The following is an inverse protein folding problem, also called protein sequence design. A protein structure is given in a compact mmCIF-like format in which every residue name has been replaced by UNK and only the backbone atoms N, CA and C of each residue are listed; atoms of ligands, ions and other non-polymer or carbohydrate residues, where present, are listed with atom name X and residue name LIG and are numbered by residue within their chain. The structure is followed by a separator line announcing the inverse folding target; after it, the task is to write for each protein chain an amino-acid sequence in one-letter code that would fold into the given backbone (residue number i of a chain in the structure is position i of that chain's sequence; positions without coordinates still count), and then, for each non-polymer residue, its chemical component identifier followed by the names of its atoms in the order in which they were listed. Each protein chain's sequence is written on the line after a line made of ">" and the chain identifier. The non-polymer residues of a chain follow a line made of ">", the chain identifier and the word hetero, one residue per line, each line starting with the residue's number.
data_IF_135572739928
#
_entry.id   IF_135572739928
#
_cell.length_a   1.000
_cell.length_b   1.000
_cell.length_c   1.000
_cell.angle_alpha   90.00
_cell.angle_beta   90.00
_cell.angle_gamma   90.00
#
_symmetry.space_group_name_H-M   'P 1'
#
loop_
_entity.id
_entity.type
_entity.pdbx_description
1 polymer ?
#
# COMPACT_ATOMS: atom_id res chain seq x y z
N UNK A 1 -7.59 -13.19 17.61
CA UNK A 1 -6.29 -12.40 18.85
C UNK A 1 -6.10 -14.01 19.39
N UNK A 2 -5.44 -14.75 19.73
CA UNK A 2 -5.08 -15.42 20.58
C UNK A 2 -5.37 -15.25 22.20
N UNK A 3 -4.83 -13.88 22.53
CA UNK A 3 -5.06 -13.06 23.80
C UNK A 3 -4.78 -11.52 23.58
N UNK A 4 -5.08 -10.63 24.62
CA UNK A 4 -5.08 -9.52 24.32
C UNK A 4 -5.85 -9.05 23.58
N UNK A 5 -6.68 -8.11 22.89
CA UNK A 5 -7.28 -6.98 21.84
C UNK A 5 -6.62 -6.44 21.11
N UNK A 6 -7.62 -6.38 20.09
CA UNK A 6 -7.43 -5.50 18.87
C UNK A 6 -8.23 -4.13 18.82
N UNK A 7 -8.49 -3.15 18.39
CA UNK A 7 -9.47 -2.34 18.66
C UNK A 7 -9.39 -1.48 17.26
N UNK A 8 -10.62 -0.84 16.95
CA UNK A 8 -10.82 -0.05 15.83
C UNK A 8 -12.12 1.05 16.50
N UNK A 9 -11.69 1.89 16.22
CA UNK A 9 -12.45 2.31 16.91
C UNK A 9 -13.23 2.40 18.62
N UNK A 10 -12.51 1.61 19.51
CA UNK A 10 -12.73 1.79 20.62
C UNK A 10 -13.46 -0.01 20.56
N UNK A 11 -13.63 -0.57 19.76
CA UNK A 11 -14.40 -1.69 19.11
C UNK A 11 -13.39 -2.93 19.39
N UNK A 12 -13.34 -4.04 20.09
CA UNK A 12 -12.66 -5.23 19.62
C UNK A 12 -12.75 -5.83 18.33
N UNK A 13 -12.19 -6.37 17.74
CA UNK A 13 -12.26 -6.86 16.30
C UNK A 13 -13.05 -7.97 15.89
N UNK A 14 -12.85 -8.85 17.49
CA UNK A 14 -13.74 -9.80 17.53
C UNK A 14 -15.74 -9.75 17.56
N UNK A 15 -15.77 -8.59 18.30
CA UNK A 15 -17.14 -8.05 18.25
C UNK A 15 -17.56 -7.21 16.84
N UNK A 16 -16.55 -6.90 15.49
CA UNK A 16 -17.20 -6.43 14.89
C UNK A 16 -17.61 -7.81 13.83
N UNK A 17 -18.93 -7.34 13.08
CA UNK A 17 -19.16 -8.25 12.07
C UNK A 17 -18.13 -8.04 10.67
N UNK A 18 -17.78 -9.33 9.88
CA UNK A 18 -16.47 -9.40 9.29
C UNK A 18 -16.58 -8.35 7.87
N UNK A 19 -17.87 -7.95 7.76
CA UNK A 19 -18.21 -7.26 6.48
C UNK A 19 -17.88 -5.72 6.71
N UNK A 20 -17.78 -5.18 7.92
CA UNK A 20 -17.17 -4.13 8.84
C UNK A 20 -16.14 -3.65 9.06
N UNK A 21 -15.69 -4.85 9.12
CA UNK A 21 -14.01 -4.89 9.50
C UNK A 21 -13.37 -4.08 8.16
N UNK A 22 -13.68 -5.53 7.30
CA UNK A 22 -13.12 -5.42 5.70
C UNK A 22 -13.43 -4.00 4.84
N UNK A 23 -14.72 -3.28 5.84
CA UNK A 23 -14.75 -1.88 5.08
C UNK A 23 -13.81 -0.79 5.55
N UNK A 24 -13.18 -1.08 6.94
CA UNK A 24 -12.82 -0.13 7.54
C UNK A 24 -11.14 -0.05 7.13
N UNK A 25 -10.68 -1.42 6.49
CA UNK A 25 -9.23 -2.03 5.94
C UNK A 25 -9.09 -1.95 4.80
N UNK A 26 -7.69 -1.51 4.06
CA UNK A 26 -7.59 -1.70 3.18
C UNK A 26 -6.21 -2.05 3.05
N UNK A 27 -6.01 -3.18 2.25
CA UNK A 27 -4.32 -3.91 1.99
C UNK A 27 -4.19 -3.49 0.63
N UNK A 28 -2.39 -3.29 0.44
CA UNK A 28 -1.61 -3.09 -0.47
C UNK A 28 -0.27 -4.54 -0.48
N UNK A 29 -0.99 -5.16 -1.37
CA UNK A 29 0.71 -6.28 -1.04
C UNK A 29 1.55 -6.09 -1.82
N UNK A 30 2.49 -6.78 -1.23
CA UNK A 30 3.78 -6.39 -2.15
C UNK A 30 3.24 -7.72 -3.76
N UNK A 31 2.90 -9.10 -3.40
CA UNK A 31 2.65 -9.81 -4.68
C UNK A 31 1.03 -9.40 -5.25
N UNK A 32 0.87 -8.60 -5.88
CA UNK A 32 0.35 -7.80 -6.75
C UNK A 32 -0.61 -8.81 -7.56
N UNK A 33 -1.62 -9.46 -7.45
CA UNK A 33 -2.75 -10.25 -7.78
C UNK A 33 -3.89 -9.17 -8.90
N UNK A 34 -3.88 -9.31 -10.28
CA UNK A 34 -4.96 -9.25 -10.87
C UNK A 34 -5.96 -10.53 -11.42
N UNK A 35 -6.93 -10.23 -11.60
CA UNK A 35 -8.04 -10.83 -11.68
C UNK A 35 -8.17 -11.25 -13.37
N UNK A 36 -8.60 -12.00 -14.32
CA UNK A 36 -8.61 -12.16 -15.46
C UNK A 36 -9.71 -11.64 -15.87
N UNK A 37 -9.49 -10.31 -15.94
CA UNK A 37 -11.54 -9.60 -16.31
C UNK A 37 -10.20 -7.94 -16.72
N UNK A 38 -11.24 -6.86 -17.35
CA UNK A 38 -10.91 -5.83 -17.86
C UNK A 38 -10.37 -5.14 -16.39
N UNK A 39 -9.56 -4.23 -16.62
CA UNK A 39 -8.69 -3.38 -15.74
C UNK A 39 -10.09 -2.56 -15.50
N UNK A 40 -10.94 -1.69 -16.06
CA UNK A 40 -12.21 -1.26 -15.35
C UNK A 40 -12.63 -1.97 -14.40
N UNK A 41 -12.91 -3.07 -13.99
CA UNK A 41 -13.14 -4.66 -13.39
C UNK A 41 -12.47 -4.58 -12.26
N UNK A 42 -11.13 -4.72 -12.57
CA UNK A 42 -10.01 -4.88 -11.51
C UNK A 42 -9.98 -4.04 -10.54
N UNK A 43 -10.33 -2.50 -10.94
CA UNK A 43 -10.34 -1.58 -10.21
C UNK A 43 -11.72 -1.34 -9.38
N UNK A 44 -12.69 -1.84 -10.20
CA UNK A 44 -14.02 -1.76 -9.27
C UNK A 44 -14.27 -2.42 -7.95
N UNK A 45 -13.37 -3.72 -8.19
CA UNK A 45 -13.04 -4.49 -7.11
C UNK A 45 -13.19 -3.63 -5.75
N UNK A 46 -12.65 -3.07 -5.84
CA UNK A 46 -12.41 -2.31 -4.68
C UNK A 46 -14.13 -0.89 -3.58
N UNK A 47 -14.74 -1.02 -4.73
CA UNK A 47 -16.02 -0.65 -4.79
C UNK A 47 -16.91 -0.79 -5.44
N UNK A 48 -17.86 -2.12 -5.82
CA UNK A 48 -18.32 -2.73 -6.75
C UNK A 48 -19.16 -1.82 -7.75
N UNK A 49 -20.00 -0.94 -6.44
CA UNK A 49 -21.53 -0.13 -6.71
C UNK A 49 -20.84 1.35 -7.89
N UNK A 50 -19.23 1.58 -7.64
CA UNK A 50 -18.77 2.30 -8.67
C UNK A 50 -18.92 2.82 -10.09
N UNK A 51 -19.33 3.72 -10.37
CA UNK A 51 -19.46 4.26 -11.85
C UNK A 51 -18.23 4.22 -12.54
N UNK A 52 -18.21 4.11 -13.28
CA UNK A 52 -16.83 4.14 -14.29
C UNK A 52 -16.41 5.54 -14.54
N UNK A 53 -16.85 6.43 -13.75
CA UNK A 53 -16.30 7.98 -13.65
C UNK A 53 -15.31 7.76 -12.75
N UNK A 54 -16.08 6.90 -11.95
CA UNK A 54 -15.19 7.07 -10.09
C UNK A 54 -14.16 6.01 -10.51
N UNK A 55 -14.34 5.45 -11.13
CA UNK A 55 -13.14 4.02 -11.16
C UNK A 55 -12.19 5.06 -12.22
N UNK A 56 -12.21 5.72 -13.22
CA UNK A 56 -11.70 6.47 -13.88
C UNK A 56 -10.70 7.67 -13.05
N UNK A 57 -11.47 8.27 -12.35
CA UNK A 57 -10.73 9.03 -11.00
C UNK A 57 -10.09 8.63 -10.09
N UNK A 58 -9.95 7.30 -9.71
CA UNK A 58 -9.22 6.81 -8.68
C UNK A 58 -7.46 6.30 -9.46
N UNK A 59 -8.61 6.06 -10.81
CA UNK A 59 -7.24 5.73 -11.69
C UNK A 59 -5.92 6.60 -11.79
N UNK A 60 -6.90 8.19 -12.07
CA UNK A 60 -5.90 9.30 -12.32
C UNK A 60 -5.44 9.58 -10.66
N UNK A 61 -5.82 9.37 -10.16
CA UNK A 61 -5.06 9.63 -8.94
C UNK A 61 -4.02 8.57 -8.15
N UNK A 62 -4.72 7.19 -8.75
CA UNK A 62 -3.38 6.50 -8.99
C UNK A 62 -2.21 6.75 -9.86
N UNK A 63 -2.04 7.39 -10.45
CA UNK A 63 -1.31 7.64 -11.79
C UNK A 63 -1.77 6.59 -12.39
N UNK A 64 -3.00 5.85 -13.16
CA UNK A 64 -2.57 4.92 -14.11
C UNK A 64 -3.44 5.43 -15.41
N UNK A 65 -4.30 6.41 -15.19
CA UNK A 65 -4.64 6.91 -16.26
C UNK A 65 -4.32 6.98 -17.76
N UNK A 66 -3.03 7.46 -17.68
CA UNK A 66 -1.82 7.47 -18.72
C UNK A 66 -1.78 6.14 -19.75
N UNK A 67 -0.76 5.29 -19.13
CA UNK A 67 -0.68 3.93 -19.46
C UNK A 67 -2.39 3.31 -19.73
N UNK A 68 -3.25 3.27 -18.95
CA UNK A 68 -4.29 2.56 -19.57
C UNK A 68 -5.00 3.14 -20.67
N UNK A 69 -4.94 4.58 -20.83
CA UNK A 69 -5.65 5.04 -22.10
C UNK A 69 -4.55 4.85 -23.50
N UNK A 70 -3.49 4.81 -23.49
CA UNK A 70 -2.35 3.97 -24.27
C UNK A 70 -3.00 2.54 -24.75
N UNK A 71 -3.45 1.80 -23.93
CA UNK A 71 -3.77 0.25 -24.44
C UNK A 71 -5.16 -0.15 -25.45
N UNK A 72 -5.09 -0.51 -26.18
CA UNK A 72 -5.69 -1.15 -27.43
C UNK A 72 -7.51 -1.04 -27.39
N UNK A 73 -7.14 -1.14 -26.05
CA UNK A 73 -9.17 -1.24 -25.43
C UNK A 73 -9.55 -0.26 -24.30
N UNK A 74 -8.04 0.36 -23.98
CA UNK A 74 -8.24 1.43 -22.63
C UNK A 74 -8.40 0.77 -21.62
N UNK A 75 -9.58 1.16 -20.97
CA UNK A 75 -9.83 0.54 -19.84
C UNK A 75 -10.74 -0.66 -19.68
N UNK A 76 -11.39 -1.19 -21.10
CA UNK A 76 -11.82 -2.50 -21.21
C UNK A 76 -10.89 -3.24 -21.28
N UNK A 77 -9.28 -3.34 -21.38
CA UNK A 77 -8.05 -4.12 -21.53
C UNK A 77 -8.59 -5.10 -20.62
N UNK A 78 -8.68 -6.36 -21.48
CA UNK A 78 -8.48 -7.90 -20.09
C UNK A 78 -7.17 -8.24 -19.77
N UNK A 79 -6.19 -7.87 -18.71
CA UNK A 79 -5.54 -8.51 -18.03
C UNK A 79 -5.39 -9.85 -17.33
N UNK A 80 -4.37 -10.32 -17.39
CA UNK A 80 -4.16 -11.71 -16.88
C UNK A 80 -3.03 -12.65 -17.68
N UNK A 81 -3.49 -14.07 -17.43
CA UNK A 81 -2.24 -14.97 -18.34
C UNK A 81 -2.80 -15.15 -19.64
N UNK A 82 -3.63 -14.56 -20.50
CA UNK A 82 -3.84 -14.63 -21.92
C UNK A 82 -4.32 -13.03 -21.99
N UNK A 83 -3.96 -12.13 -21.36
CA UNK A 83 -4.05 -10.73 -21.52
C UNK A 83 -3.09 -10.01 -21.64
N UNK A 84 -2.84 -8.59 -21.96
CA UNK A 84 -1.90 -7.77 -22.35
C UNK A 84 -1.12 -8.02 -20.78
N UNK A 85 -0.16 -8.15 -20.96
CA UNK A 85 1.45 -8.18 -19.90
C UNK A 85 1.23 -6.66 -18.92
N UNK A 86 1.35 -6.41 -18.42
CA UNK A 86 1.44 -5.25 -17.66
C UNK A 86 2.89 -5.30 -16.60
N UNK A 87 3.57 -3.81 -16.65
CA UNK A 87 4.57 -4.36 -15.76
C UNK A 87 4.61 -4.21 -14.28
N UNK A 88 5.32 -4.96 -13.57
CA UNK A 88 5.47 -4.64 -12.03
C UNK A 88 5.15 -3.17 -11.50
N UNK A 89 5.52 -1.88 -11.93
CA UNK A 89 4.64 -0.80 -11.88
C UNK A 89 3.08 -0.09 -11.96
N UNK A 90 2.56 -1.33 -12.86
CA UNK A 90 1.52 -0.84 -13.86
C UNK A 90 0.57 -1.88 -13.28
N UNK A 91 0.98 -2.95 -12.38
CA UNK A 91 -0.08 -3.49 -11.79
C UNK A 91 0.20 -2.92 -10.61
N UNK A 92 1.28 -2.64 -9.75
CA UNK A 92 0.88 -1.94 -8.60
C UNK A 92 0.11 -0.49 -8.64
N UNK A 93 0.39 0.74 -9.59
CA UNK A 93 -0.67 1.58 -9.60
C UNK A 93 -2.18 0.89 -9.62
N UNK A 94 -2.27 -0.35 -10.42
CA UNK A 94 -4.00 -0.76 -10.30
C UNK A 94 -4.20 -0.96 -8.86
N UNK A 95 -3.51 -1.64 -8.05
CA UNK A 95 -3.72 -2.23 -6.81
C UNK A 95 -3.97 -0.94 -5.99
N UNK A 96 -2.76 0.40 -6.08
CA UNK A 96 -3.20 1.17 -5.80
C UNK A 96 -4.42 2.02 -6.02
N UNK A 97 -5.07 1.59 -7.28
CA UNK A 97 -6.33 2.35 -7.62
C UNK A 97 -7.69 1.89 -7.03
N UNK A 98 -7.44 0.68 -7.03
CA UNK A 98 -7.90 -0.51 -6.03
C UNK A 98 -8.80 -0.04 -4.79
N UNK A 99 -7.61 -0.05 -3.90
CA UNK A 99 -7.63 1.16 -2.61
C UNK A 99 -8.05 2.16 -2.39
N UNK A 100 -7.75 3.08 -3.27
CA UNK A 100 -8.02 4.82 -3.75
C UNK A 100 -10.11 4.79 -3.47
N UNK A 101 -10.27 3.76 -4.62
CA UNK A 101 -11.75 3.28 -4.52
C UNK A 101 -12.73 2.61 -3.63
N UNK A 102 -11.64 1.89 -2.90
CA UNK A 102 -12.46 1.77 -1.53
C UNK A 102 -12.24 2.44 -0.20
N UNK A 103 -11.64 3.55 -0.11
CA UNK A 103 -11.45 4.45 0.61
C UNK A 103 -11.77 4.26 2.15
N UNK A 104 -10.97 2.98 2.29
CA UNK A 104 -10.89 2.67 3.35
C UNK A 104 -10.21 3.87 4.94
N UNK A 105 -10.65 4.23 6.00
CA UNK A 105 -9.87 4.75 6.52
C UNK A 105 -8.72 4.33 7.25
N UNK A 106 -8.08 2.83 7.03
CA UNK A 106 -7.10 2.22 7.70
C UNK A 106 -6.58 1.50 6.68
N UNK A 107 -5.07 1.72 6.02
CA UNK A 107 -4.39 1.06 5.09
C UNK A 107 -3.18 0.54 5.66
N UNK A 108 -2.91 -0.69 5.00
CA UNK A 108 -1.89 -1.52 5.24
C UNK A 108 -1.12 -2.04 3.76
N UNK A 109 -0.24 -1.33 4.36
CA UNK A 109 0.99 -1.49 3.51
C UNK A 109 2.11 -2.44 3.37
N UNK A 110 2.28 -3.60 2.47
CA UNK A 110 3.21 -4.61 2.69
C UNK A 110 4.24 -4.11 1.60
N UNK A 111 5.39 -3.90 1.85
CA UNK A 111 6.66 -3.61 0.83
C UNK A 111 5.95 -3.00 -0.47
N UNK A 112 5.52 -2.24 -0.78
CA UNK A 112 5.28 -1.72 -2.24
C UNK A 112 6.09 -1.46 -2.78
N UNK A 113 7.59 -1.37 -2.92
CA UNK A 113 8.35 -0.08 -3.43
C UNK A 113 9.64 -0.74 -3.87
N UNK A 114 9.61 -1.89 -4.15
CA UNK A 114 11.05 -2.63 -4.46
C UNK A 114 10.80 -2.42 -6.24
N UNK A 115 10.75 -1.09 -7.15
CA UNK A 115 11.08 -1.25 -8.81
C UNK A 115 12.78 -0.58 -8.92
N UNK A 116 13.30 -1.90 -10.04
CA UNK A 116 14.32 -0.78 -10.60
C UNK A 116 14.33 0.04 -11.88
N UNK A 117 12.84 0.92 -11.73
CA UNK A 117 12.84 1.79 -12.44
C UNK A 117 12.76 3.64 -11.94
N UNK A 118 13.04 4.26 -11.88
CA UNK A 118 12.49 5.92 -11.47
C UNK A 118 11.93 6.04 -11.19
N UNK A 119 11.64 6.02 -12.50
CA UNK A 119 10.16 6.78 -13.48
C UNK A 119 8.75 6.26 -12.59
N UNK A 120 8.92 5.01 -12.70
CA UNK A 120 7.60 3.98 -11.62
C UNK A 120 7.48 4.20 -10.77
N UNK A 121 8.85 4.41 -9.86
CA UNK A 121 9.06 4.49 -8.30
C UNK A 121 8.35 6.19 -8.24
N UNK A 122 8.54 7.19 -8.63
CA UNK A 122 8.39 8.38 -8.72
C UNK A 122 6.33 8.34 -8.62
N UNK A 123 6.14 7.88 -10.06
CA UNK A 123 4.75 7.93 -10.13
C UNK A 123 3.94 7.08 -9.47
N UNK A 124 4.45 5.62 -8.28
CA UNK A 124 4.44 4.62 -7.47
C UNK A 124 3.90 5.57 -6.14
N UNK A 125 5.28 6.59 -6.23
CA UNK A 125 4.89 7.29 -4.51
C UNK A 125 3.97 8.32 -4.57
N UNK A 126 3.69 8.69 -5.74
CA UNK A 126 2.75 9.52 -5.79
C UNK A 126 1.12 9.17 -5.58
N UNK A 127 1.31 7.92 -6.27
CA UNK A 127 -0.41 7.08 -5.84
C UNK A 127 -0.19 7.01 -4.40
N UNK A 128 0.89 6.47 -3.77
CA UNK A 128 0.78 6.43 -2.08
C UNK A 128 0.38 7.42 -1.08
N UNK A 129 1.22 8.85 -1.79
CA UNK A 129 1.00 9.95 -1.43
C UNK A 129 -0.59 10.56 -1.12
N UNK A 130 -1.09 10.04 -2.33
CA UNK A 130 -2.97 10.39 -2.71
C UNK A 130 -3.41 9.23 -1.68
N UNK A 131 -3.12 8.24 -1.86
CA UNK A 131 -4.07 6.89 -1.20
C UNK A 131 -3.61 7.13 0.16
N UNK A 132 -2.89 7.48 1.20
CA UNK A 132 -2.35 7.77 2.62
C UNK A 132 -3.10 8.94 3.19
N UNK A 133 -3.39 10.39 2.11
CA UNK A 133 -3.61 11.34 2.86
C UNK A 133 -4.70 11.25 3.48
N UNK A 134 -4.88 12.19 4.71
CA UNK A 134 -6.09 11.72 5.92
C UNK A 134 -6.28 10.33 6.53
N UNK A 135 -5.31 9.39 6.29
CA UNK A 135 -5.73 8.36 7.22
C UNK A 135 -5.02 7.26 7.65
N UNK A 136 -5.14 6.47 8.49
CA UNK A 136 -4.28 6.00 9.47
C UNK A 136 -3.57 4.65 8.35
N UNK A 137 -1.78 5.22 8.75
CA UNK A 137 -1.02 3.70 7.30
C UNK A 137 -0.40 2.99 8.73
N UNK A 138 -0.39 1.60 8.32
CA UNK A 138 0.27 0.97 9.05
C UNK A 138 1.64 0.21 7.66
N UNK A 139 2.67 0.20 7.72
CA UNK A 139 3.77 0.17 6.70
C UNK A 139 4.93 -1.08 7.63
N UNK A 140 4.89 -2.16 6.27
CA UNK A 140 5.79 -3.15 6.98
C UNK A 140 6.70 -2.77 5.81
N UNK A 141 7.72 -2.64 6.18
CA UNK A 141 8.69 -1.74 5.79
C UNK A 141 10.36 -3.00 5.49
N UNK A 142 10.69 -3.08 4.54
CA UNK A 142 12.28 -3.55 4.46
C UNK A 142 12.77 -2.64 3.82
N UNK A 143 12.42 -1.39 3.50
CA UNK A 143 13.06 -0.03 3.01
C UNK A 143 13.25 0.79 4.16
N UNK A 144 14.32 1.26 4.92
CA UNK A 144 14.29 1.90 6.28
C UNK A 144 13.93 3.73 6.04
N UNK A 145 13.89 3.51 4.24
CA UNK A 145 14.28 5.21 3.74
C UNK A 145 12.32 5.70 3.80
N UNK A 146 11.77 4.76 4.08
CA UNK A 146 10.49 4.66 3.87
C UNK A 146 9.10 5.24 4.92
N UNK A 147 10.40 4.75 6.00
CA UNK A 147 9.52 5.33 7.32
C UNK A 147 10.11 5.86 7.92
N UNK A 148 11.06 6.56 7.73
CA UNK A 148 11.83 7.96 8.28
C UNK A 148 10.84 9.06 8.72
N UNK A 149 10.01 8.78 7.97
CA UNK A 149 9.09 10.03 8.65
C UNK A 149 7.29 9.59 8.98
N UNK A 150 7.69 8.78 9.61
CA UNK A 150 6.51 8.01 10.29
C UNK A 150 6.19 8.50 11.46
N UNK A 151 5.25 8.73 12.01
CA UNK A 151 4.59 9.11 13.26
C UNK A 151 5.07 8.44 14.45
N UNK A 152 4.69 6.88 13.84
CA UNK A 152 5.55 5.77 15.16
C UNK A 152 5.80 4.89 14.49
N UNK A 153 7.42 4.57 14.52
CA UNK A 153 8.09 3.10 13.99
C UNK A 153 8.38 2.05 15.34
N UNK A 154 7.66 0.91 14.89
CA UNK A 154 8.01 -0.20 15.72
C UNK A 154 8.77 -1.06 14.98
N UNK A 155 9.33 -1.59 16.40
CA UNK A 155 10.65 -2.68 16.02
C UNK A 155 10.52 -3.79 16.49
N UNK A 156 10.06 -4.64 15.81
CA UNK A 156 9.96 -5.96 16.29
C UNK A 156 10.77 -7.38 15.96
N UNK A 157 10.86 -7.91 17.24
CA UNK A 157 12.05 -9.11 17.24
C UNK A 157 11.71 -10.57 17.00
N UNK A 158 11.27 -11.77 16.85
CA UNK A 158 10.81 -12.61 17.12
C UNK A 158 9.97 -13.12 17.82
N UNK A 159 8.22 -12.08 17.00
CA UNK A 159 7.44 -11.62 17.88
C UNK A 159 6.91 -10.67 18.57
N UNK A 160 7.89 -9.94 19.36
CA UNK A 160 8.09 -9.10 20.39
C UNK A 160 7.84 -7.67 19.94
N UNK A 161 7.20 -7.02 20.47
CA UNK A 161 8.06 -5.29 20.25
C UNK A 161 9.15 -5.13 21.42
N UNK A 162 10.44 -4.71 20.51
CA UNK A 162 11.47 -4.35 21.37
C UNK A 162 11.76 -2.80 21.65
N UNK A 163 11.14 -2.44 20.58
CA UNK A 163 12.09 -0.83 20.60
C UNK A 163 10.22 -0.02 19.73
N UNK A 164 9.99 1.74 19.96
CA UNK A 164 9.19 1.93 19.51
C UNK A 164 9.60 4.02 19.66
N UNK A 165 9.07 4.61 18.89
CA UNK A 165 9.86 5.61 18.94
C UNK A 165 9.52 6.45 17.41
N UNK A 166 10.36 7.35 17.55
CA UNK A 166 10.07 8.67 16.19
C UNK A 166 11.82 7.98 15.48
N UNK A 167 11.70 8.29 14.16
CA UNK A 167 13.54 7.82 13.52
C UNK A 167 14.37 8.61 14.66
N UNK A 168 14.25 9.50 14.23
CA UNK A 168 15.44 10.69 15.45
C UNK A 168 15.76 9.88 16.77
N UNK A 169 14.92 10.15 17.71
CA UNK A 169 14.52 9.31 18.85
C UNK A 169 15.34 7.86 18.71
N UNK A 170 14.84 7.00 18.11
CA UNK A 170 15.59 5.46 18.37
C UNK A 170 16.76 5.38 17.38
N UNK A 171 17.14 6.09 16.38
CA UNK A 171 18.93 6.66 16.38
C UNK A 171 19.56 7.24 17.66
N UNK A 172 18.84 7.95 18.58
CA UNK A 172 19.48 8.37 19.03
C UNK A 172 19.82 7.08 20.59
N UNK A 173 18.56 6.47 20.61
CA UNK A 173 18.95 5.42 21.31
C UNK A 173 19.98 4.58 21.40
N UNK A 174 20.54 4.80 20.26
CA UNK A 174 21.59 3.75 19.90
C UNK A 174 21.38 2.28 20.06
N UNK A 175 19.77 2.11 19.75
CA UNK A 175 19.33 0.58 20.26
C UNK A 175 19.04 -0.50 18.90
N UNK A 176 18.62 -1.43 18.64
CA UNK A 176 17.86 -2.26 17.61
C UNK A 176 18.31 -1.38 16.01
N UNK A 177 17.05 -0.53 16.34
CA UNK A 177 16.78 0.64 15.32
C UNK A 177 18.22 1.05 14.83
N UNK A 178 18.46 1.62 15.18
CA UNK A 178 19.72 2.79 15.46
C UNK A 178 20.88 1.32 14.51
N UNK A 179 21.46 0.36 14.62
CA UNK A 179 22.02 -0.70 14.11
C UNK A 179 21.21 -0.67 12.54
N UNK A 180 20.04 -1.12 12.63
CA UNK A 180 19.48 -1.34 11.40
C UNK A 180 19.92 -0.59 10.38
N UNK A 181 19.48 1.20 10.90
CA UNK A 181 19.77 2.27 10.31
C UNK A 181 21.11 2.27 9.71
N UNK A 182 21.95 2.20 10.56
CA UNK A 182 23.44 2.37 10.59
C UNK A 182 23.81 1.67 9.06
N UNK A 183 23.56 0.36 9.06
CA UNK A 183 23.88 -0.82 8.37
C UNK A 183 22.97 -0.21 7.14
N UNK A 184 22.10 0.09 6.77
CA UNK A 184 21.06 0.49 5.46
C UNK A 184 22.08 1.79 4.83
N UNK A 185 22.68 3.01 6.22
CA UNK A 185 23.31 4.14 5.43
C UNK A 185 24.22 3.99 4.73
N UNK A 186 25.11 2.90 5.49
CA UNK A 186 26.59 2.32 4.95
C UNK A 186 25.96 1.52 3.71
N UNK A 187 24.81 0.48 3.70
CA UNK A 187 24.90 -0.41 2.08
C UNK A 187 24.36 1.27 0.50
N UNK A 188 24.08 1.72 1.16
CA UNK A 188 23.68 2.98 0.26
C UNK A 188 24.30 3.87 0.29
N UNK A 189 25.80 4.42 0.63
CA UNK A 189 26.79 4.79 0.48
C UNK A 189 26.73 6.17 0.71
N UNK A 190 25.92 6.46 1.97
CA UNK A 190 25.40 7.60 2.98
C UNK A 190 26.26 8.01 3.58
#
# INVERSE_FOLDING_TARGET
>A
VSSGSITIGGIDVRDMAEDDLMRHVSFVFQDIFLFKQSILDNIRMGNPSASEEQVIAAAKAAQCHEFISKLPNGYHTVVGSKGIHLSGGERQRIAIARAIIKNSPIIVLDEATAFSDPENEYLIQKAFEKLMQGKTVIIIAHRLSTIRNADKIIVMEKGHLVEEGKHDELVAAGGRYAQMWNHYTEAIGW
#
